data_IF_369492924100
#
_entry.id   IF_369492924100
#
_cell.length_a   1.000
_cell.length_b   1.000
_cell.length_c   1.000
_cell.angle_alpha   90.00
_cell.angle_beta   90.00
_cell.angle_gamma   90.00
#
_symmetry.space_group_name_H-M   'P 1'
#
loop_
_entity.id
_entity.type
_entity.pdbx_description
1 polymer ?
#
# COMPACT_ATOMS: atom_id res chain seq x y z
N UNK A 1 13.24 -3.33 20.33
CA UNK A 1 12.36 -3.59 19.03
C UNK A 1 10.99 -2.96 19.30
N UNK A 2 10.65 -2.79 17.82
CA UNK A 2 9.48 -1.92 17.58
C UNK A 2 8.96 -2.60 16.10
N UNK A 3 7.56 -2.87 15.99
CA UNK A 3 6.64 -3.40 15.04
C UNK A 3 5.89 -2.62 14.17
N UNK A 4 6.29 -1.47 13.93
CA UNK A 4 5.90 -0.01 13.14
C UNK A 4 6.73 1.25 13.14
N UNK A 5 6.56 1.82 12.56
CA UNK A 5 7.13 3.01 12.18
C UNK A 5 6.30 3.98 13.17
N UNK A 6 5.00 3.94 13.46
CA UNK A 6 4.21 4.49 14.89
C UNK A 6 4.50 4.18 15.96
N UNK A 7 5.14 2.72 16.57
CA UNK A 7 5.45 1.92 17.95
C UNK A 7 6.97 2.31 17.61
N UNK A 8 7.64 2.60 16.62
CA UNK A 8 9.06 2.76 17.13
C UNK A 8 8.83 4.54 17.40
N UNK A 9 8.26 5.59 16.56
CA UNK A 9 8.24 7.24 17.42
C UNK A 9 7.56 7.43 18.38
N UNK A 10 6.54 6.23 19.32
CA UNK A 10 5.99 6.59 20.22
C UNK A 10 7.22 5.75 21.22
N UNK A 11 7.97 5.18 20.94
CA UNK A 11 9.17 4.68 21.80
C UNK A 11 10.41 5.64 21.52
N UNK A 12 10.29 7.00 20.87
CA UNK A 12 11.94 7.63 20.80
C UNK A 12 12.69 7.11 19.64
N UNK A 13 12.70 5.84 18.66
CA UNK A 13 13.35 4.74 18.38
C UNK A 13 13.50 6.28 16.74
N UNK A 14 14.29 6.50 16.76
CA UNK A 14 15.04 7.33 14.79
C UNK A 14 15.10 5.69 14.36
N UNK A 15 14.10 5.54 13.06
CA UNK A 15 14.69 4.50 12.27
C UNK A 15 14.56 5.27 10.49
N UNK A 16 15.49 4.34 9.70
CA UNK A 16 16.22 4.95 8.72
C UNK A 16 15.54 5.07 7.60
N UNK A 17 13.79 4.74 7.71
CA UNK A 17 13.11 5.29 7.13
C UNK A 17 12.28 6.55 7.38
N UNK A 18 12.69 6.75 8.76
CA UNK A 18 12.72 8.31 9.30
C UNK A 18 13.26 9.38 8.40
N UNK A 19 14.78 9.47 8.98
CA UNK A 19 15.60 9.92 8.67
C UNK A 19 15.16 10.32 7.12
N UNK A 20 15.33 9.38 6.30
CA UNK A 20 15.33 9.75 5.25
C UNK A 20 14.42 10.55 4.13
N UNK A 21 13.15 10.11 4.98
CA UNK A 21 11.74 10.83 4.54
C UNK A 21 11.92 12.03 5.35
N UNK A 22 12.74 12.31 6.56
CA UNK A 22 13.13 13.93 7.05
C UNK A 22 14.43 14.90 6.09
N UNK A 23 15.00 13.67 5.45
CA UNK A 23 15.85 14.24 4.53
C UNK A 23 15.28 14.91 3.17
N UNK A 24 14.21 14.08 2.59
CA UNK A 24 13.34 14.43 1.50
C UNK A 24 12.82 15.66 1.54
N UNK A 25 12.02 16.12 2.33
CA UNK A 25 10.91 16.84 2.87
C UNK A 25 11.92 18.06 3.77
N UNK A 26 13.31 17.94 3.95
CA UNK A 26 13.98 19.17 4.20
C UNK A 26 13.28 19.38 5.88
N UNK A 27 12.91 18.38 6.63
CA UNK A 27 13.01 18.30 7.78
C UNK A 27 12.98 18.12 9.31
N UNK A 28 13.68 18.47 10.31
CA UNK A 28 14.01 18.07 11.75
C UNK A 28 13.38 16.72 11.76
N UNK A 29 13.83 15.37 11.88
CA UNK A 29 13.47 14.19 12.39
C UNK A 29 13.28 13.95 13.40
N UNK A 30 13.14 14.56 14.55
CA UNK A 30 12.93 14.36 15.73
C UNK A 30 11.47 15.14 15.61
N UNK A 31 10.94 15.64 15.06
CA UNK A 31 9.81 16.85 14.60
C UNK A 31 8.93 15.91 13.68
N UNK A 32 9.52 14.78 12.77
CA UNK A 32 8.99 14.05 12.19
C UNK A 32 8.18 12.98 13.09
N UNK A 33 9.25 12.52 14.11
CA UNK A 33 9.01 11.37 14.71
C UNK A 33 7.68 11.58 15.86
N UNK A 34 7.42 13.33 15.99
CA UNK A 34 6.95 13.99 17.08
C UNK A 34 5.73 13.45 15.82
N UNK A 35 5.08 14.28 14.90
CA UNK A 35 4.49 13.60 14.10
C UNK A 35 3.90 12.31 13.83
N UNK A 36 4.29 11.70 13.62
CA UNK A 36 4.41 10.56 13.24
C UNK A 36 3.58 9.34 14.67
N UNK A 37 4.40 9.72 16.05
CA UNK A 37 3.76 9.57 17.38
C UNK A 37 2.36 9.84 17.14
N UNK A 38 1.78 11.02 16.65
CA UNK A 38 0.87 11.65 17.08
C UNK A 38 -0.22 11.14 16.09
N UNK A 39 0.17 10.35 15.24
CA UNK A 39 -0.62 9.81 13.91
C UNK A 39 -1.17 10.92 12.98
N UNK A 40 0.08 11.79 13.06
CA UNK A 40 -0.41 12.84 11.79
C UNK A 40 0.32 12.91 10.50
N UNK A 41 1.68 12.23 10.69
CA UNK A 41 2.09 11.62 9.42
C UNK A 41 2.23 9.35 9.67
N UNK A 42 2.39 9.27 8.58
CA UNK A 42 2.72 7.80 8.07
C UNK A 42 3.51 7.73 7.14
N UNK A 43 4.30 6.75 7.50
CA UNK A 43 5.31 5.95 6.61
C UNK A 43 4.99 4.77 6.06
N UNK A 44 3.97 4.27 5.31
CA UNK A 44 4.10 2.75 4.77
C UNK A 44 5.27 2.22 4.08
N UNK A 45 5.45 1.45 5.16
CA UNK A 45 7.27 0.84 4.74
C UNK A 45 7.11 -0.71 5.52
N UNK A 46 6.73 -1.62 4.47
CA UNK A 46 6.38 -2.96 5.02
C UNK A 46 8.14 -3.57 4.95
N UNK A 47 7.83 -4.64 5.86
CA UNK A 47 9.55 -4.51 5.94
C UNK A 47 9.47 -5.81 5.17
N UNK A 48 8.61 -6.61 4.52
CA UNK A 48 8.88 -7.33 3.15
C UNK A 48 8.93 -6.66 1.83
N UNK A 49 8.79 -5.35 1.67
CA UNK A 49 9.37 -4.37 0.65
C UNK A 49 10.95 -3.89 0.38
N UNK A 50 12.03 -4.86 -0.13
CA UNK A 50 13.02 -4.28 0.19
C UNK A 50 13.69 -4.07 -1.15
N UNK A 51 13.07 -3.23 -2.14
CA UNK A 51 13.02 -2.43 -2.99
C UNK A 51 12.39 -0.54 -2.35
N UNK A 52 11.79 -0.76 -1.76
CA UNK A 52 10.82 0.63 -1.37
C UNK A 52 12.31 1.74 -1.33
N UNK A 53 11.92 2.78 -1.45
CA UNK A 53 12.22 4.41 -1.38
C UNK A 53 11.50 4.65 -0.20
N UNK A 54 10.93 4.80 0.82
CA UNK A 54 10.25 5.37 1.77
C UNK A 54 9.70 7.00 1.43
N UNK A 55 8.57 6.95 1.34
CA UNK A 55 8.17 8.31 1.70
C UNK A 55 6.66 8.75 2.99
N UNK A 56 6.38 9.65 3.31
CA UNK A 56 5.86 10.16 4.26
C UNK A 56 4.75 10.82 3.86
N UNK A 57 3.24 10.47 4.38
CA UNK A 57 2.67 10.88 3.71
C UNK A 57 1.90 11.82 5.48
N UNK A 58 1.16 12.96 4.95
CA UNK A 58 0.66 13.71 5.96
C UNK A 58 1.50 15.38 6.21
N UNK A 59 0.62 15.78 7.45
CA UNK A 59 0.70 17.13 7.42
C UNK A 59 2.18 17.62 7.42
N UNK A 60 2.52 19.44 7.06
CA UNK A 60 3.64 19.20 6.98
C UNK A 60 4.75 18.88 5.88
N UNK A 61 4.41 17.99 5.04
CA UNK A 61 5.01 17.29 4.43
C UNK A 61 4.76 18.05 3.35
N UNK A 62 5.44 17.26 1.98
CA UNK A 62 4.96 17.80 0.33
C UNK A 62 3.81 16.79 -0.16
N UNK A 63 2.51 17.35 -1.04
CA UNK A 63 1.28 16.42 -1.29
C UNK A 63 1.97 15.46 -2.35
N UNK A 64 1.42 14.32 -2.38
CA UNK A 64 2.32 13.24 -2.79
C UNK A 64 0.97 12.33 -3.99
N UNK A 65 1.56 11.88 -4.55
CA UNK A 65 1.00 11.15 -5.71
C UNK A 65 0.59 9.61 -5.61
N UNK A 66 -0.56 9.17 -5.93
CA UNK A 66 -0.81 7.88 -6.62
C UNK A 66 -0.96 7.60 -7.65
N UNK A 67 -0.77 6.27 -8.51
CA UNK A 67 -0.97 6.08 -9.73
C UNK A 67 -1.85 4.65 -9.92
N UNK A 68 -2.66 4.44 -10.16
CA UNK A 68 -3.75 3.07 -10.21
C UNK A 68 -2.99 2.85 -11.89
N UNK A 69 -2.84 0.96 -11.40
CA UNK A 69 -2.31 0.43 -12.56
C UNK A 69 -2.78 -0.81 -11.85
N UNK A 70 -2.51 -1.87 -13.08
CA UNK A 70 -3.03 -3.69 -12.83
C UNK A 70 -3.47 -4.33 -13.83
N UNK A 71 -3.98 -5.62 -13.83
CA UNK A 71 -3.98 -6.32 -14.82
C UNK A 71 -5.79 -6.50 -14.92
N UNK A 72 -6.66 -6.83 -15.75
CA UNK A 72 -7.97 -6.65 -15.96
C UNK A 72 -8.48 -7.75 -17.14
N UNK A 73 -9.52 -8.39 -16.99
CA UNK A 73 -10.46 -9.35 -18.58
C UNK A 73 -9.44 -8.62 -19.85
N UNK A 74 -9.25 -7.47 -19.87
CA UNK A 74 -8.96 -7.16 -21.42
C UNK A 74 -7.69 -6.61 -21.43
N UNK A 75 -6.91 -6.65 -20.44
CA UNK A 75 -5.02 -7.15 -20.85
C UNK A 75 -4.78 -8.17 -19.70
N UNK A 76 -3.93 -8.55 -19.26
CA UNK A 76 -3.24 -9.41 -18.96
C UNK A 76 -1.98 -9.31 -18.67
N UNK A 77 -1.14 -8.67 -20.10
CA UNK A 77 0.16 -8.17 -19.92
C UNK A 77 0.93 -7.68 -18.93
N UNK A 78 1.54 -8.77 -17.90
CA UNK A 78 2.78 -8.46 -16.91
C UNK A 78 3.72 -7.46 -17.29
N UNK A 79 4.36 -7.51 -18.88
CA UNK A 79 5.63 -6.88 -19.21
C UNK A 79 4.91 -5.22 -19.77
N UNK A 80 3.71 -4.99 -19.90
CA UNK A 80 3.07 -4.00 -20.80
C UNK A 80 2.94 -3.01 -19.15
N UNK A 81 2.24 -4.18 -17.77
CA UNK A 81 1.65 -2.94 -16.97
C UNK A 81 3.21 -2.61 -16.06
N UNK A 82 3.73 -3.61 -16.26
CA UNK A 82 5.24 -3.02 -15.48
C UNK A 82 5.80 -2.01 -16.03
N UNK A 83 5.54 -1.82 -17.62
CA UNK A 83 5.99 -0.52 -18.64
C UNK A 83 5.64 0.36 -18.00
N UNK A 84 3.75 0.66 -17.68
CA UNK A 84 3.24 1.91 -16.99
C UNK A 84 3.75 2.24 -15.59
N UNK A 85 3.86 0.99 -14.52
CA UNK A 85 4.82 1.29 -13.31
C UNK A 85 5.98 2.13 -13.22
N UNK A 86 6.71 1.82 -14.43
CA UNK A 86 8.04 2.28 -14.23
C UNK A 86 8.19 3.87 -14.85
N UNK A 87 7.17 4.13 -15.83
CA UNK A 87 6.75 5.13 -16.53
C UNK A 87 6.09 6.20 -15.58
N UNK A 88 5.54 5.60 -14.33
CA UNK A 88 4.64 6.55 -13.39
C UNK A 88 5.77 6.94 -12.42
N UNK A 89 6.84 5.72 -11.92
CA UNK A 89 7.81 6.58 -11.63
C UNK A 89 8.52 7.75 -11.67
N UNK A 90 8.85 6.94 -12.99
CA UNK A 90 9.86 8.00 -13.79
C UNK A 90 9.80 9.42 -13.81
N UNK A 91 8.00 9.32 -13.68
CA UNK A 91 7.33 10.68 -14.03
C UNK A 91 6.91 11.13 -12.42
N UNK A 92 7.59 10.58 -11.15
CA UNK A 92 6.93 10.88 -9.71
C UNK A 92 6.03 10.80 -8.88
N UNK A 93 5.44 9.32 -9.29
CA UNK A 93 5.06 9.12 -8.65
C UNK A 93 5.22 8.38 -7.01
N UNK A 94 4.93 8.72 -6.37
CA UNK A 94 5.12 8.37 -5.03
C UNK A 94 4.48 7.16 -3.99
N UNK A 95 3.25 6.71 -4.71
CA UNK A 95 2.55 5.38 -4.94
C UNK A 95 2.06 4.74 -5.97
N UNK A 96 2.22 3.68 -5.87
CA UNK A 96 1.29 2.55 -6.79
C UNK A 96 0.62 1.79 -6.16
N UNK A 97 -0.85 1.73 -6.74
CA UNK A 97 -1.72 1.04 -6.25
C UNK A 97 -2.43 -0.17 -7.51
N UNK A 98 -1.73 -1.30 -6.91
CA UNK A 98 -2.34 -2.43 -7.43
C UNK A 98 -3.53 -2.89 -7.60
N UNK A 99 -4.32 -2.60 -8.78
CA UNK A 99 -5.65 -2.82 -8.93
C UNK A 99 -6.23 -4.15 -9.48
N UNK A 100 -5.15 -5.08 -9.77
CA UNK A 100 -5.31 -6.23 -10.66
C UNK A 100 -6.28 -7.22 -9.96
N UNK A 101 -7.64 -7.36 -11.09
CA UNK A 101 -8.76 -8.01 -10.99
C UNK A 101 -8.87 -9.20 -11.86
N UNK A 102 -7.23 -9.90 -12.52
CA UNK A 102 -7.83 -10.74 -13.60
C UNK A 102 -6.48 -11.37 -13.80
N UNK A 103 -6.71 -12.61 -14.13
CA UNK A 103 -5.15 -13.20 -14.64
C UNK A 103 -4.38 -13.54 -13.20
N UNK A 104 -2.79 -13.46 -13.14
CA UNK A 104 -1.87 -13.80 -12.26
C UNK A 104 -1.74 -12.93 -11.81
N UNK A 105 -2.53 -12.02 -10.85
CA UNK A 105 -2.61 -10.99 -9.67
C UNK A 105 -1.22 -10.89 -8.50
N UNK A 106 -1.25 -12.04 -8.56
CA UNK A 106 -0.08 -12.67 -6.95
C UNK A 106 1.19 -12.34 -7.55
N UNK A 107 1.78 -12.98 -8.81
CA UNK A 107 2.50 -12.87 -9.33
C UNK A 107 3.07 -11.28 -9.96
N UNK A 108 1.89 -10.18 -10.49
CA UNK A 108 2.50 -9.10 -10.21
C UNK A 108 2.72 -8.12 -9.48
N UNK A 109 2.07 -8.76 -8.40
CA UNK A 109 2.42 -7.83 -6.95
C UNK A 109 3.53 -8.46 -6.77
N UNK A 110 3.62 -9.40 -6.80
CA UNK A 110 5.25 -9.99 -6.25
C UNK A 110 6.44 -9.10 -7.21
N UNK A 111 6.31 -8.89 -8.59
CA UNK A 111 7.09 -8.06 -9.03
C UNK A 111 7.20 -6.90 -8.86
N UNK A 112 6.34 -6.18 -8.66
CA UNK A 112 6.35 -4.76 -8.04
C UNK A 112 7.03 -4.55 -6.59
N UNK A 113 6.60 -5.49 -5.73
CA UNK A 113 7.46 -5.64 -4.61
C UNK A 113 8.94 -6.05 -4.71
N UNK A 114 9.25 -6.39 -5.65
CA UNK A 114 10.99 -6.71 -6.04
C UNK A 114 11.27 -5.37 -6.64
N UNK A 115 10.27 -5.05 -7.18
CA UNK A 115 11.15 -3.72 -8.80
C UNK A 115 11.17 -2.52 -8.46
N UNK A 116 9.88 -1.82 -7.41
CA UNK A 116 9.28 -1.13 -7.52
C UNK A 116 9.90 0.02 -6.84
N UNK A 117 10.35 1.05 -6.51
CA UNK A 117 10.43 1.71 -5.14
C UNK A 117 9.63 2.76 -4.71
N UNK A 118 8.67 2.67 -5.40
CA UNK A 118 7.44 3.71 -4.44
C UNK A 118 6.42 2.66 -3.88
N UNK A 119 5.60 3.27 -2.72
CA UNK A 119 4.83 2.59 -1.80
C UNK A 119 4.35 1.73 -2.59
N UNK A 120 3.86 0.85 -2.31
CA UNK A 120 2.55 -0.79 -2.91
C UNK A 120 1.67 -0.19 -2.18
N UNK A 121 0.32 -0.28 -2.75
CA UNK A 121 -0.90 -0.26 -2.24
C UNK A 121 -2.01 -1.32 -2.79
N UNK A 122 -2.81 -1.95 -2.37
CA UNK A 122 -3.68 -2.91 -2.99
C UNK A 122 -5.32 -2.82 -2.15
N UNK A 123 -6.30 -3.46 -2.86
CA UNK A 123 -7.69 -3.78 -2.51
C UNK A 123 -7.68 -5.29 -2.10
N UNK A 124 -7.79 -5.82 -1.09
CA UNK A 124 -7.33 -7.08 -0.93
C UNK A 124 -8.71 -7.98 -1.62
N UNK A 125 -10.01 -7.27 -1.63
CA UNK A 125 -11.23 -7.95 -1.26
C UNK A 125 -11.46 -8.13 -3.33
N UNK A 126 -10.79 -7.27 -3.99
CA UNK A 126 -10.86 -7.54 -5.47
C UNK A 126 -10.22 -8.82 -5.39
N UNK A 127 -8.56 -9.15 -5.08
CA UNK A 127 -8.32 -10.19 -5.36
C UNK A 127 -8.46 -11.91 -4.70
N UNK A 128 -9.89 -11.57 -3.20
CA UNK A 128 -10.39 -12.20 -2.70
C UNK A 128 -11.46 -12.96 -4.08
N UNK A 129 -11.92 -12.62 -4.70
CA UNK A 129 -13.02 -12.83 -5.43
C UNK A 129 -12.48 -13.65 -6.36
N UNK A 130 -10.75 -13.58 -7.00
CA UNK A 130 -10.37 -14.12 -7.90
C UNK A 130 -9.83 -15.35 -7.41
N UNK A 131 -9.29 -14.94 -6.55
CA UNK A 131 -8.24 -16.47 -5.77
C UNK A 131 -9.43 -17.24 -5.57
N UNK A 132 -10.50 -17.09 -4.67
CA UNK A 132 -11.46 -18.32 -4.13
C UNK A 132 -12.35 -18.87 -5.53
N UNK A 133 -12.67 -17.60 -6.30
CA UNK A 133 -13.04 -18.09 -7.26
C UNK A 133 -14.72 -17.82 -7.17
N UNK A 134 -15.32 -17.15 -6.08
CA UNK A 134 -16.75 -17.09 -5.62
C UNK A 134 -17.28 -15.77 -5.34
N UNK A 135 -18.46 -15.48 -5.67
CA UNK A 135 -19.00 -14.32 -5.23
C UNK A 135 -18.86 -13.70 -4.52
N UNK A 136 -18.84 -12.47 -4.07
CA UNK A 136 -18.33 -11.89 -3.17
C UNK A 136 -19.38 -11.95 -2.02
N UNK A 137 -20.67 -12.34 -2.37
CA UNK A 137 -21.44 -12.30 -1.10
C UNK A 137 -21.43 -14.11 -0.13
N UNK A 138 -20.47 -15.01 -1.35
CA UNK A 138 -19.77 -16.02 -0.57
C UNK A 138 -18.83 -16.01 0.16
N UNK A 139 -18.07 -15.24 -0.10
CA UNK A 139 -16.53 -14.69 0.81
C UNK A 139 -16.83 -14.35 2.37
N UNK A 140 -15.99 -15.13 2.95
CA UNK A 140 -15.93 -15.46 4.64
C UNK A 140 -15.59 -14.40 4.81
N UNK A 141 -15.51 -13.65 6.10
CA UNK A 141 -14.33 -12.45 6.72
C UNK A 141 -12.83 -13.44 6.94
N UNK A 142 -12.90 -15.14 7.34
CA UNK A 142 -11.56 -15.76 7.55
C UNK A 142 -10.79 -15.51 5.96
N UNK A 143 -11.25 -15.61 4.79
CA UNK A 143 -11.36 -15.96 3.45
C UNK A 143 -10.64 -14.57 3.49
N UNK A 144 -11.30 -13.38 3.47
CA UNK A 144 -10.92 -12.15 3.17
C UNK A 144 -9.30 -11.40 3.93
N UNK A 145 -9.73 -11.96 5.29
CA UNK A 145 -8.01 -11.87 6.54
C UNK A 145 -6.68 -12.70 6.13
N UNK A 146 -7.20 -13.52 5.18
CA UNK A 146 -6.20 -14.62 4.58
C UNK A 146 -5.65 -13.88 3.58
N UNK A 147 -6.12 -13.18 2.66
CA UNK A 147 -6.18 -12.50 1.46
C UNK A 147 -5.10 -11.26 1.96
N UNK A 148 -5.99 -10.77 3.07
CA UNK A 148 -5.00 -9.40 3.25
C UNK A 148 -3.49 -9.63 4.05
N UNK A 149 -3.31 -11.30 4.61
CA UNK A 149 -2.26 -11.71 5.16
C UNK A 149 -1.36 -11.95 4.36
N UNK A 150 -1.61 -12.42 3.44
CA UNK A 150 -1.47 -12.93 1.87
C UNK A 150 -0.52 -11.99 1.14
N UNK A 151 -1.20 -10.66 1.10
CA UNK A 151 -0.50 -9.34 0.59
C UNK A 151 0.88 -8.69 1.74
N UNK A 152 -0.11 -8.80 3.03
CA UNK A 152 1.40 -8.05 3.72
C UNK A 152 2.42 -9.08 3.50
N UNK A 153 2.31 -10.22 3.73
CA UNK A 153 3.86 -11.24 3.56
C UNK A 153 4.08 -10.98 2.17
N UNK A 154 3.35 -10.69 1.22
CA UNK A 154 4.20 -10.66 -0.35
C UNK A 154 4.90 -9.06 -0.19
N UNK A 155 4.71 -8.06 0.57
CA UNK A 155 5.01 -7.07 1.04
C UNK A 155 4.76 -5.93 0.45
N UNK A 156 3.29 -5.85 0.68
CA UNK A 156 2.13 -4.20 0.32
C UNK A 156 2.19 -3.64 1.46
N UNK A 157 2.48 -2.69 1.42
CA UNK A 157 2.79 -1.06 2.26
C UNK A 157 1.61 -0.64 2.98
N UNK A 158 0.70 -0.77 2.23
CA UNK A 158 -0.84 -0.30 2.68
C UNK A 158 -2.20 -0.96 1.88
N UNK A 159 -3.30 -0.89 2.91
CA UNK A 159 -4.17 -1.62 1.97
C UNK A 159 -5.32 -0.71 2.30
N UNK A 160 -6.49 -0.47 1.18
CA UNK A 160 -7.68 -0.51 1.06
C UNK A 160 -8.20 -0.81 1.70
N UNK A 161 -9.08 -0.92 2.82
CA UNK A 161 -10.33 -1.64 3.79
C UNK A 161 -11.32 -0.63 3.53
N UNK A 162 -12.45 -1.17 2.86
CA UNK A 162 -13.47 -0.62 3.10
C UNK A 162 -15.09 -0.65 4.32
N UNK A 163 -14.23 -0.67 5.85
CA UNK A 163 -14.55 -0.93 6.82
C UNK A 163 -15.49 -0.19 7.15
N UNK A 164 -15.90 1.16 6.54
CA UNK A 164 -16.91 1.90 6.70
C UNK A 164 -18.12 1.74 5.86
N UNK A 165 -18.38 1.05 5.46
CA UNK A 165 -19.61 0.45 4.52
C UNK A 165 -20.31 -0.36 5.54
N UNK A 166 -21.30 -0.19 6.17
CA UNK A 166 -22.30 -1.21 7.47
C UNK A 166 -23.78 -0.95 6.56
N UNK A 167 -24.61 -1.67 7.51
CA UNK A 167 -26.16 -2.22 7.10
C UNK A 167 -26.34 -0.70 6.63
N UNK A 168 -26.50 0.04 7.92
CA UNK A 168 -26.89 0.99 8.08
C UNK A 168 -26.32 2.31 7.01
N UNK A 169 -25.58 2.31 6.58
CA UNK A 169 -25.30 3.00 4.81
C UNK A 169 -25.47 2.49 4.31
N UNK A 170 -25.50 1.25 4.15
CA UNK A 170 -26.09 0.45 2.70
C UNK A 170 -27.37 1.20 2.60
N UNK A 171 -28.10 1.10 3.65
CA UNK A 171 -29.56 1.64 3.50
C UNK A 171 -30.12 2.85 3.11
N UNK A 172 -29.20 3.70 3.13
CA UNK A 172 -29.25 4.92 2.77
C UNK A 172 -29.33 4.98 0.69
N UNK A 173 -28.05 4.59 0.74
CA UNK A 173 -27.91 4.32 -0.84
C UNK A 173 -29.66 3.71 -1.68
N UNK A 174 -29.93 3.80 -2.10
CA UNK A 174 -31.31 3.38 -2.79
C UNK A 174 -31.15 3.97 -4.11
#
# INVERSE_FOLDING_TARGET
MYTTQMDAAKKNIITSQMELVAQKENMNVKELVSLIADGKVVIPANKNHLSLIPHGIGQRLKTKINVNLGTSRDCINLDMEMKKVETAVNMGADAIMDLSSFGDTQRFRRMLIKECPAMIGTVPIYDAIVYYNKPLEEITAKEWLDIVRIHAEDGVDFVTLHCGINKSTAERFK
#
